data_IF_138295054069
#
_entry.id   IF_138295054069
#
_cell.length_a   1.000
_cell.length_b   1.000
_cell.length_c   1.000
_cell.angle_alpha   90.00
_cell.angle_beta   90.00
_cell.angle_gamma   90.00
#
_symmetry.space_group_name_H-M   'P 1'
#
loop_
_entity.id
_entity.type
_entity.pdbx_description
1 polymer ?
#
# COMPACT_ATOMS: atom_id res chain seq x y z
N UNK A 1 -10.26 15.02 -23.15
CA UNK A 1 -8.90 15.30 -21.45
C UNK A 1 -7.96 14.67 -21.12
N UNK A 2 -6.42 14.93 -21.82
CA UNK A 2 -5.07 14.73 -21.35
C UNK A 2 -5.30 14.77 -20.17
N UNK A 3 -4.47 13.52 -19.63
CA UNK A 3 -4.07 13.07 -18.74
C UNK A 3 -2.84 12.68 -18.33
N UNK A 4 -2.00 13.30 -17.69
CA UNK A 4 -0.56 13.23 -16.96
C UNK A 4 0.14 12.58 -15.39
N UNK A 5 0.51 11.30 -15.70
CA UNK A 5 0.92 11.18 -14.01
C UNK A 5 2.20 11.44 -13.89
N UNK A 6 3.01 12.20 -12.63
CA UNK A 6 4.04 12.51 -12.54
C UNK A 6 4.65 11.46 -10.90
N UNK A 7 5.73 11.06 -10.94
CA UNK A 7 5.82 10.16 -9.98
C UNK A 7 6.87 10.74 -9.11
N UNK A 8 7.14 11.04 -8.34
CA UNK A 8 8.57 10.89 -7.04
C UNK A 8 9.49 9.95 -6.77
N UNK A 9 8.89 8.92 -6.37
CA UNK A 9 9.21 7.45 -5.75
C UNK A 9 8.21 6.00 -6.82
N UNK A 10 9.11 5.53 -7.09
CA UNK A 10 9.16 4.52 -7.33
C UNK A 10 9.11 3.28 -6.53
N UNK A 11 7.69 2.39 -6.36
CA UNK A 11 7.59 1.36 -5.80
C UNK A 11 6.10 0.97 -5.74
N UNK A 12 5.31 0.12 -4.67
CA UNK A 12 4.09 -0.51 -5.08
C UNK A 12 3.38 0.57 -4.59
N UNK A 13 3.31 1.37 -3.74
CA UNK A 13 1.97 2.58 -4.34
C UNK A 13 2.10 3.23 -5.25
N UNK A 14 3.17 3.38 -6.30
CA UNK A 14 3.27 3.88 -7.16
C UNK A 14 2.64 3.48 -8.49
N UNK A 15 2.47 1.61 -8.17
CA UNK A 15 1.94 1.31 -9.68
C UNK A 15 0.43 1.38 -9.10
N UNK A 16 0.12 1.04 -7.86
CA UNK A 16 -1.26 0.47 -7.59
C UNK A 16 -2.31 1.91 -7.81
N UNK A 17 -1.36 3.49 -7.56
CA UNK A 17 -2.26 4.76 -7.44
C UNK A 17 -2.16 5.26 -8.65
N UNK A 18 -0.70 4.81 -9.60
CA UNK A 18 -0.46 5.58 -10.85
C UNK A 18 -0.71 4.91 -12.15
N UNK A 19 0.25 3.43 -11.68
CA UNK A 19 0.51 2.55 -13.02
C UNK A 19 -1.17 1.99 -13.34
N UNK A 20 -1.77 1.33 -12.71
CA UNK A 20 -2.96 0.58 -12.40
C UNK A 20 -3.84 1.85 -13.38
N UNK A 21 -4.60 3.11 -12.54
CA UNK A 21 -5.32 3.43 -13.12
C UNK A 21 -4.89 4.08 -14.59
N UNK A 22 -3.71 4.55 -14.96
CA UNK A 22 -3.16 5.17 -15.88
C UNK A 22 -3.45 4.48 -17.58
N UNK A 23 -3.07 2.68 -16.76
CA UNK A 23 -3.29 1.98 -18.22
C UNK A 23 -4.90 2.03 -18.16
N UNK A 24 -5.68 1.95 -17.55
CA UNK A 24 -7.15 1.80 -17.86
C UNK A 24 -7.39 3.23 -18.40
N UNK A 25 -7.19 4.60 -17.84
CA UNK A 25 -7.43 5.80 -18.31
C UNK A 25 -6.98 6.20 -20.09
N UNK A 26 -6.12 5.31 -20.17
CA UNK A 26 -5.12 5.46 -21.44
C UNK A 26 -4.56 6.94 -21.66
N UNK A 27 -3.97 6.97 -20.09
CA UNK A 27 -3.04 8.25 -19.72
C UNK A 27 -2.06 7.98 -19.99
N UNK A 28 -1.08 9.15 -19.92
CA UNK A 28 0.54 9.42 -20.51
C UNK A 28 1.04 9.98 -18.76
N UNK A 29 1.72 8.88 -18.71
CA UNK A 29 2.53 8.98 -17.48
C UNK A 29 3.95 9.19 -17.44
N UNK A 30 4.99 9.29 -16.26
CA UNK A 30 6.38 8.71 -15.96
C UNK A 30 6.27 7.56 -15.81
N UNK A 31 6.51 6.72 -17.28
CA UNK A 31 6.44 5.43 -17.09
C UNK A 31 7.79 4.73 -16.31
N UNK A 32 7.63 3.77 -15.38
CA UNK A 32 8.04 3.52 -14.65
C UNK A 32 9.31 1.55 -15.38
N UNK A 33 10.06 1.39 -14.83
CA UNK A 33 11.28 0.35 -14.75
C UNK A 33 9.80 -1.25 -15.38
N UNK A 34 8.67 -0.78 -14.76
CA UNK A 34 8.04 -1.94 -15.18
C UNK A 34 7.52 -1.96 -17.05
N UNK A 35 8.07 -0.87 -17.93
CA UNK A 35 7.35 -0.51 -18.77
C UNK A 35 8.55 -0.67 -19.45
N UNK A 36 9.09 -1.19 -20.72
CA UNK A 36 10.67 -1.39 -21.22
C UNK A 36 10.79 -0.09 -22.12
N UNK A 37 9.83 0.85 -22.36
CA UNK A 37 10.44 1.99 -22.64
C UNK A 37 10.40 3.26 -21.78
N UNK A 38 11.38 3.87 -21.66
CA UNK A 38 11.68 4.83 -21.16
C UNK A 38 11.24 6.40 -22.22
N UNK A 39 10.58 6.41 -21.54
CA UNK A 39 10.21 8.01 -22.31
C UNK A 39 11.14 8.69 -22.67
N UNK A 40 11.74 9.32 -23.61
CA UNK A 40 12.57 10.05 -23.46
C UNK A 40 12.73 11.73 -22.88
N UNK A 41 13.03 12.11 -22.50
CA UNK A 41 13.05 13.59 -21.60
C UNK A 41 12.47 14.99 -22.40
N UNK A 42 12.47 14.47 -23.67
CA UNK A 42 11.74 15.68 -24.83
C UNK A 42 10.41 15.15 -24.83
N UNK A 43 9.91 13.51 -25.04
CA UNK A 43 8.88 13.02 -25.48
C UNK A 43 8.13 13.37 -23.71
N UNK A 44 8.56 13.22 -22.69
CA UNK A 44 8.03 13.55 -21.52
C UNK A 44 7.51 14.67 -21.51
N UNK A 45 8.38 15.51 -21.37
CA UNK A 45 8.41 17.55 -21.62
C UNK A 45 6.94 17.62 -22.46
N UNK A 46 6.92 16.95 -23.75
CA UNK A 46 5.42 17.22 -24.73
C UNK A 46 4.90 16.40 -23.93
N UNK A 47 4.16 15.53 -23.59
CA UNK A 47 3.17 15.11 -22.73
C UNK A 47 2.77 15.75 -21.64
N UNK A 48 3.57 15.89 -20.82
CA UNK A 48 3.31 17.15 -19.68
C UNK A 48 2.72 18.08 -20.20
N UNK A 49 3.40 18.92 -21.09
CA UNK A 49 2.81 20.49 -21.74
C UNK A 49 1.46 20.01 -22.54
N UNK A 50 1.23 19.16 -23.24
CA UNK A 50 0.09 18.42 -23.73
C UNK A 50 -1.22 18.55 -22.89
N UNK A 51 -1.11 17.96 -21.63
CA UNK A 51 -1.95 17.48 -20.66
C UNK A 51 -2.50 18.42 -20.13
N UNK A 52 -4.13 18.16 -20.16
CA UNK A 52 -5.04 19.09 -19.24
C UNK A 52 -5.09 19.18 -18.20
N UNK A 53 -4.86 17.77 -17.28
CA UNK A 53 -4.47 17.34 -15.93
C UNK A 53 -3.51 16.69 -15.84
N UNK A 54 -2.69 17.48 -14.56
CA UNK A 54 -1.35 16.95 -14.30
C UNK A 54 -1.42 16.42 -12.42
N UNK A 55 -1.45 14.91 -12.43
CA UNK A 55 -1.35 14.68 -11.40
C UNK A 55 -0.39 13.89 -10.42
N UNK A 56 0.24 14.77 -9.53
CA UNK A 56 1.35 14.46 -8.98
C UNK A 56 1.15 13.43 -7.70
N UNK A 57 2.02 12.06 -7.71
CA UNK A 57 1.10 10.93 -7.09
C UNK A 57 2.88 11.34 -6.05
N UNK A 58 2.43 11.54 -4.61
CA UNK A 58 3.14 11.48 -3.51
C UNK A 58 4.42 12.96 -3.82
N UNK A 59 4.08 13.83 -4.33
CA UNK A 59 4.82 15.28 -4.20
C UNK A 59 5.48 15.34 -2.91
N UNK A 60 6.88 15.26 -2.14
CA UNK A 60 7.65 15.54 -1.47
C UNK A 60 8.81 16.48 -1.15
N UNK A 61 8.64 17.10 -2.38
CA UNK A 61 9.86 18.19 -2.58
C UNK A 61 9.47 19.19 -3.30
N UNK A 62 10.36 21.00 -3.31
CA UNK A 62 10.54 21.88 -2.93
C UNK A 62 10.48 22.08 -4.98
N UNK A 63 11.16 21.25 -5.12
CA UNK A 63 10.93 21.24 -6.88
C UNK A 63 9.55 20.82 -7.47
N UNK A 64 8.85 19.68 -6.83
CA UNK A 64 7.50 19.46 -7.52
C UNK A 64 6.77 20.27 -7.22
N UNK A 65 6.71 20.97 -5.96
CA UNK A 65 5.40 22.58 -6.10
C UNK A 65 5.88 23.55 -6.74
N UNK A 66 7.36 23.92 -7.22
CA UNK A 66 7.72 24.84 -8.42
C UNK A 66 7.46 24.13 -9.66
N UNK A 67 7.09 23.00 -10.06
CA UNK A 67 6.76 22.28 -11.71
C UNK A 67 5.23 22.82 -11.40
N UNK A 68 4.88 22.70 -10.44
CA UNK A 68 3.21 22.44 -10.28
C UNK A 68 2.43 23.77 -10.19
N UNK A 69 3.40 25.08 -9.89
CA UNK A 69 3.09 26.40 -10.18
C UNK A 69 3.48 26.34 -11.40
N UNK A 70 4.40 26.25 -12.10
CA UNK A 70 4.26 26.76 -13.54
C UNK A 70 3.51 25.87 -14.19
N UNK A 71 3.31 24.80 -14.36
CA UNK A 71 1.75 24.65 -15.08
C UNK A 71 0.87 24.99 -15.05
N UNK A 72 0.77 25.35 -13.54
CA UNK A 72 -0.88 26.03 -13.31
C UNK A 72 -0.76 27.70 -13.67
N UNK A 73 0.00 27.82 -13.97
CA UNK A 73 0.23 29.21 -15.34
C UNK A 73 0.21 29.06 -16.32
N UNK A 74 0.55 27.77 -16.98
CA UNK A 74 0.20 27.81 -18.15
C UNK A 74 -1.39 27.17 -18.35
N UNK A 75 -2.55 27.20 -17.51
CA UNK A 75 -4.04 26.93 -17.43
C UNK A 75 -3.45 25.20 -17.18
N UNK A 76 -2.71 24.07 -16.73
CA UNK A 76 -3.38 23.14 -16.40
C UNK A 76 -3.46 23.04 -15.07
N UNK A 77 -4.51 22.19 -15.10
CA UNK A 77 -4.82 21.61 -13.39
C UNK A 77 -4.33 20.72 -12.75
N UNK A 78 -3.75 20.60 -11.23
CA UNK A 78 -2.78 20.21 -10.76
C UNK A 78 -3.81 19.23 -9.65
N UNK A 79 -3.47 17.87 -9.91
CA UNK A 79 -3.85 16.77 -8.69
C UNK A 79 -3.39 16.38 -8.18
N UNK A 80 -3.03 16.37 -6.82
CA UNK A 80 -2.46 15.94 -5.76
C UNK A 80 -3.07 14.14 -5.36
N UNK A 81 -2.29 13.47 -5.35
CA UNK A 81 -2.72 12.28 -5.20
C UNK A 81 -1.41 11.53 -4.28
N UNK A 82 -2.44 11.07 -2.88
CA UNK A 82 -1.23 10.36 -2.03
C UNK A 82 -2.35 9.27 -1.22
N UNK A 83 -1.54 8.30 -1.01
CA UNK A 83 -2.24 7.22 -0.50
C UNK A 83 -1.90 6.83 1.76
N UNK A 84 -0.88 7.54 1.84
CA UNK A 84 -0.13 7.57 2.96
C UNK A 84 0.13 8.88 3.59
N UNK A 85 0.85 8.95 4.85
CA UNK A 85 1.60 10.35 5.44
C UNK A 85 2.53 9.98 6.43
N UNK A 86 3.35 11.06 6.68
CA UNK A 86 4.45 10.78 7.52
C UNK A 86 4.18 11.41 9.16
N UNK A 87 2.75 12.56 9.10
CA UNK A 87 2.51 12.25 10.53
C UNK A 87 2.04 11.37 11.30
N UNK A 88 2.81 11.49 12.36
CA UNK A 88 2.28 10.51 13.90
C UNK A 88 3.38 9.43 13.73
N UNK A 89 4.64 9.57 12.69
CA UNK A 89 5.50 8.80 12.15
C UNK A 89 6.49 8.43 13.44
N UNK A 90 6.99 7.82 14.24
CA UNK A 90 8.46 8.04 15.38
C UNK A 90 9.62 8.32 14.89
N UNK A 91 9.87 9.76 15.07
CA UNK A 91 10.48 10.22 14.38
C UNK A 91 12.11 10.03 15.61
N UNK A 92 11.59 9.96 16.46
CA UNK A 92 12.66 9.86 17.84
C UNK A 92 13.87 8.89 17.30
N UNK A 93 13.33 8.16 16.62
CA UNK A 93 14.59 6.84 16.15
C UNK A 93 15.24 7.35 14.55
N UNK A 94 14.59 8.07 14.16
CA UNK A 94 15.24 8.36 12.52
C UNK A 94 16.48 9.27 12.78
N UNK A 95 17.21 9.43 13.87
CA UNK A 95 18.23 10.77 13.53
C UNK A 95 18.13 11.88 13.10
N UNK A 96 19.39 12.20 12.15
CA UNK A 96 19.02 12.96 10.80
C UNK A 96 18.04 12.82 9.92
N UNK A 97 17.14 11.55 9.58
CA UNK A 97 16.20 11.61 8.97
C UNK A 97 14.73 12.19 9.47
N UNK A 98 15.17 12.80 10.80
CA UNK A 98 13.45 13.03 11.27
C UNK A 98 13.36 14.55 10.86
N UNK A 99 14.41 15.47 10.53
CA UNK A 99 14.16 16.76 9.78
C UNK A 99 13.93 16.41 8.57
N UNK A 100 14.30 15.34 7.58
CA UNK A 100 14.12 15.06 6.23
C UNK A 100 12.12 14.66 6.22
N UNK A 101 11.97 14.02 6.91
CA UNK A 101 10.50 13.67 7.34
C UNK A 101 9.69 15.09 7.00
N UNK A 102 10.34 15.88 8.37
CA UNK A 102 9.29 16.82 8.48
C UNK A 102 8.95 17.61 7.56
N UNK A 103 10.29 17.67 6.64
CA UNK A 103 10.45 18.77 5.28
C UNK A 103 9.57 17.79 4.40
N UNK A 104 8.99 16.91 4.56
CA UNK A 104 8.58 16.15 3.58
C UNK A 104 6.68 16.11 3.85
N UNK A 105 6.23 16.15 5.11
CA UNK A 105 5.16 16.46 5.55
C UNK A 105 5.00 17.64 4.97
N UNK A 106 5.63 18.93 5.68
CA UNK A 106 5.67 20.46 5.16
C UNK A 106 5.14 20.87 3.34
N UNK A 107 6.09 19.87 2.86
CA UNK A 107 5.95 20.20 1.03
C UNK A 107 4.42 19.42 1.13
N UNK A 108 4.25 18.23 1.32
CA UNK A 108 2.49 17.95 1.42
C UNK A 108 1.48 18.69 1.66
N UNK A 109 1.70 19.14 3.02
CA UNK A 109 0.47 20.06 3.18
C UNK A 109 0.40 21.60 2.23
N UNK A 110 1.71 21.88 2.05
CA UNK A 110 1.57 23.29 0.98
C UNK A 110 0.89 22.45 -0.47
N UNK A 111 1.56 21.76 -0.49
CA UNK A 111 0.61 20.75 -2.17
C UNK A 111 -0.66 20.46 -1.90
N UNK A 112 -1.36 20.21 -0.88
CA UNK A 112 -2.15 19.81 -0.73
C UNK A 112 -3.61 20.99 -0.40
N UNK A 113 -2.89 22.08 -0.05
CA UNK A 113 -3.23 23.71 0.27
C UNK A 113 -3.39 24.37 -1.30
N UNK A 114 -2.63 23.76 -2.48
CA UNK A 114 -2.37 24.44 -3.48
C UNK A 114 -2.91 23.44 -4.51
N UNK A 115 -3.04 22.26 -4.93
CA UNK A 115 -3.52 21.42 -5.58
C UNK A 115 -5.38 21.95 -5.92
N UNK A 116 -6.03 21.79 -7.60
CA UNK A 116 -7.01 21.96 -7.66
C UNK A 116 -8.04 20.77 -7.04
N UNK A 117 -7.36 19.54 -6.92
CA UNK A 117 -7.94 18.63 -6.40
C UNK A 117 -7.17 18.12 -5.66
N UNK A 118 -7.46 17.15 -4.37
CA UNK A 118 -6.67 15.91 -3.79
C UNK A 118 -7.06 14.47 -4.18
N UNK A 119 -6.60 14.15 -4.34
CA UNK A 119 -7.17 12.33 -4.62
C UNK A 119 -6.38 11.55 -3.38
N UNK A 120 -7.35 10.84 -2.33
CA UNK A 120 -6.32 9.85 -1.18
C UNK A 120 -6.88 8.47 -1.22
N UNK A 121 -6.56 7.51 -0.58
CA UNK A 121 -6.86 5.85 -0.65
C UNK A 121 -8.14 6.16 0.27
N UNK A 122 -8.44 6.73 1.20
CA UNK A 122 -8.91 6.35 2.92
C UNK A 122 -10.06 7.26 2.93
N UNK A 123 -10.96 7.23 3.70
CA UNK A 123 -12.14 8.37 4.37
C UNK A 123 -11.13 8.94 5.37
N UNK A 124 -10.20 8.07 5.91
CA UNK A 124 -9.19 8.99 7.17
C UNK A 124 -8.36 10.08 6.38
N UNK A 125 -7.57 9.89 5.40
CA UNK A 125 -7.05 10.93 4.31
C UNK A 125 -7.67 11.75 4.16
N UNK A 126 -9.06 11.53 3.64
CA UNK A 126 -9.89 12.39 3.13
C UNK A 126 -10.10 13.64 4.12
N UNK A 127 -10.59 13.36 5.43
CA UNK A 127 -10.98 14.30 6.78
C UNK A 127 -9.90 14.84 6.99
N UNK A 128 -8.55 14.85 7.03
CA UNK A 128 -7.79 14.94 7.62
C UNK A 128 -6.91 16.27 6.30
N UNK A 129 -7.32 15.88 4.99
CA UNK A 129 -7.02 16.73 3.99
C UNK A 129 -7.92 17.69 3.32
N UNK A 130 -9.31 17.34 3.62
CA UNK A 130 -10.49 18.50 3.98
C UNK A 130 -10.06 19.69 4.99
N UNK A 131 -9.53 19.40 5.70
CA UNK A 131 -8.98 20.48 7.01
C UNK A 131 -7.52 21.80 6.40
N UNK A 132 -6.97 21.44 5.22
CA UNK A 132 -6.21 22.03 4.35
C UNK A 132 -7.08 22.51 2.29
N UNK A 133 -7.72 21.55 2.09
CA UNK A 133 -8.13 21.80 0.88
C UNK A 133 -9.94 21.32 0.76
N UNK A 134 -10.79 21.84 0.08
CA UNK A 134 -12.27 21.67 0.17
C UNK A 134 -12.68 20.70 -1.12
N UNK A 135 -11.43 20.61 -1.60
CA UNK A 135 -11.72 19.55 -3.30
C UNK A 135 -10.76 18.49 -2.76
N UNK A 136 -11.63 17.59 -2.06
CA UNK A 136 -11.40 16.01 -1.50
C UNK A 136 -11.87 15.21 -2.29
N UNK A 137 -11.18 14.05 -2.80
CA UNK A 137 -12.10 12.91 -3.50
C UNK A 137 -11.28 11.47 -2.66
N UNK A 138 -12.07 10.18 -2.12
CA UNK A 138 -11.39 9.25 -1.99
C UNK A 138 -11.38 8.53 -3.74
N UNK A 139 -10.64 7.70 -4.04
CA UNK A 139 -9.91 6.94 -5.04
C UNK A 139 -9.60 5.53 -4.95
N UNK A 140 -10.69 4.77 -4.16
CA UNK A 140 -10.07 2.99 -3.42
C UNK A 140 -8.67 3.16 -4.27
N UNK A 141 -7.50 1.86 -3.55
CA UNK A 141 -6.74 1.15 -4.17
C UNK A 141 -7.58 0.03 -5.12
N UNK A 142 -7.22 -0.02 -5.90
CA UNK A 142 -8.00 -0.92 -6.93
C UNK A 142 -7.06 -2.05 -7.49
N UNK A 143 -7.16 -3.21 -8.29
CA UNK A 143 -6.51 -4.23 -8.92
C UNK A 143 -6.98 -4.47 -10.43
N UNK A 144 -5.61 -4.55 -10.82
CA UNK A 144 -6.20 -5.19 -12.25
C UNK A 144 -5.92 -6.55 -12.52
N UNK A 145 -6.33 -7.49 -12.38
CA UNK A 145 -6.53 -8.77 -12.65
C UNK A 145 -5.88 -9.23 -13.58
N UNK A 146 -5.20 -8.42 -14.86
CA UNK A 146 -4.41 -9.22 -15.94
C UNK A 146 -2.96 -9.01 -15.44
N UNK A 147 -2.83 -8.74 -13.55
CA UNK A 147 -0.95 -8.35 -13.46
C UNK A 147 -1.20 -9.79 -12.42
N UNK A 148 -2.09 -10.25 -12.55
CA UNK A 148 -2.75 -11.39 -10.91
C UNK A 148 -2.60 -13.07 -11.68
N UNK A 149 -1.79 -13.81 -10.88
CA UNK A 149 -2.12 -14.98 -11.70
C UNK A 149 -3.96 -15.64 -11.69
N UNK A 150 -4.11 -16.33 -12.97
CA UNK A 150 -5.13 -16.98 -12.71
C UNK A 150 -5.78 -18.47 -11.37
N UNK A 151 -6.53 -18.24 -11.10
CA UNK A 151 -6.62 -19.25 -9.92
C UNK A 151 -6.44 -20.54 -9.98
N UNK A 152 -5.99 -21.29 -11.07
CA UNK A 152 -5.62 -22.29 -11.81
C UNK A 152 -3.93 -22.30 -11.12
N UNK A 153 -3.52 -21.11 -12.05
CA UNK A 153 -1.87 -20.85 -11.81
C UNK A 153 -1.61 -20.19 -10.35
N UNK A 154 -2.24 -20.28 -9.23
CA UNK A 154 -2.14 -19.47 -8.25
C UNK A 154 -1.46 -20.73 -7.37
N UNK A 155 0.24 -20.40 -6.59
CA UNK A 155 0.75 -21.25 -6.22
C UNK A 155 0.20 -21.98 -4.86
N UNK A 156 0.27 -23.05 -4.96
CA UNK A 156 -0.04 -23.42 -3.24
C UNK A 156 0.68 -24.13 -2.24
N UNK A 157 0.62 -24.22 -0.96
CA UNK A 157 1.68 -24.64 -0.03
C UNK A 157 0.89 -26.37 -0.16
N UNK A 158 1.71 -27.09 -0.71
CA UNK A 158 1.76 -28.81 -0.81
C UNK A 158 2.56 -29.08 0.76
N UNK A 159 3.00 -28.16 1.12
CA UNK A 159 3.82 -28.91 2.07
C UNK A 159 2.79 -29.41 3.88
N UNK A 160 3.31 -29.77 4.64
CA UNK A 160 2.63 -30.34 5.99
C UNK A 160 2.37 -28.93 6.92
N UNK A 161 3.48 -28.07 7.39
CA UNK A 161 3.20 -26.64 7.86
C UNK A 161 2.17 -25.65 7.16
N UNK A 162 1.81 -24.85 7.74
CA UNK A 162 1.24 -23.63 7.76
C UNK A 162 2.32 -22.40 7.38
N UNK A 163 1.84 -22.02 6.32
CA UNK A 163 2.90 -20.47 6.22
C UNK A 163 2.39 -19.50 6.94
N UNK A 164 2.56 -18.94 7.79
CA UNK A 164 2.19 -17.30 7.76
C UNK A 164 2.96 -16.63 7.61
N UNK A 165 2.49 -15.93 6.86
CA UNK A 165 3.20 -14.27 6.51
C UNK A 165 3.14 -13.10 6.98
N UNK A 166 4.05 -12.86 6.97
CA UNK A 166 4.21 -10.69 7.20
C UNK A 166 4.80 -10.37 6.41
N UNK A 167 3.65 -9.60 5.57
CA UNK A 167 4.49 -8.72 4.26
C UNK A 167 3.98 -7.06 4.81
N UNK A 168 5.55 -6.60 4.70
CA UNK A 168 5.76 -4.76 4.81
C UNK A 168 6.98 -4.44 4.43
N UNK A 169 6.77 -3.16 4.62
CA UNK A 169 8.14 -2.39 4.85
C UNK A 169 8.64 -1.71 6.31
N UNK A 170 9.44 -0.38 6.23
CA UNK A 170 9.75 0.01 7.33
C UNK A 170 9.15 0.08 8.33
N UNK A 171 7.80 -0.16 8.61
CA UNK A 171 6.73 0.22 10.12
C UNK A 171 6.63 -1.22 10.35
N UNK A 172 7.41 -2.36 10.17
CA UNK A 172 6.59 -3.04 10.34
C UNK A 172 7.11 -3.83 11.84
N UNK A 173 8.25 -2.97 12.49
CA UNK A 173 8.51 -3.55 13.38
C UNK A 173 7.83 -2.88 14.68
N UNK A 174 7.03 -1.89 14.66
CA UNK A 174 6.52 -1.04 15.27
C UNK A 174 5.02 -1.97 15.82
N UNK A 175 4.78 -2.09 14.42
CA UNK A 175 3.17 -2.72 14.66
C UNK A 175 3.28 -4.02 15.55
N UNK A 176 4.46 -4.52 15.30
CA UNK A 176 4.73 -6.06 15.90
C UNK A 176 4.92 -6.05 17.52
N UNK A 177 4.94 -5.05 18.06
CA UNK A 177 5.35 -4.92 19.40
C UNK A 177 4.05 -5.17 20.36
N UNK A 178 3.24 -4.86 20.13
CA UNK A 178 1.92 -5.68 21.01
C UNK A 178 2.00 -7.03 20.26
N UNK A 179 1.64 -7.58 19.42
CA UNK A 179 1.85 -8.91 18.58
C UNK A 179 2.80 -9.73 19.26
N UNK A 180 4.11 -9.22 20.08
CA UNK A 180 5.58 -10.57 19.93
C UNK A 180 5.02 -11.55 20.61
N UNK A 181 3.72 -11.84 22.04
CA UNK A 181 3.31 -12.57 22.83
C UNK A 181 2.46 -13.70 21.74
N UNK A 182 2.04 -12.92 20.69
CA UNK A 182 1.02 -14.43 19.47
C UNK A 182 2.19 -15.02 18.87
N UNK A 183 3.62 -14.03 18.79
CA UNK A 183 4.40 -14.50 17.36
C UNK A 183 5.19 -15.56 18.36
N UNK A 184 5.37 -15.34 19.07
CA UNK A 184 6.40 -16.52 20.47
C UNK A 184 5.21 -17.28 20.47
N UNK A 185 4.17 -17.36 20.72
CA UNK A 185 3.04 -18.91 20.60
C UNK A 185 3.49 -19.18 19.36
N UNK A 186 3.08 -18.64 17.83
CA UNK A 186 3.38 -19.30 16.89
C UNK A 186 4.50 -20.04 16.56
N UNK A 187 6.05 -19.70 16.57
CA UNK A 187 7.41 -19.88 17.18
C UNK A 187 7.49 -21.29 17.25
N UNK A 188 6.47 -21.52 18.17
CA UNK A 188 6.61 -23.24 19.12
C UNK A 188 5.80 -24.43 18.61
N UNK A 189 5.05 -23.54 18.15
CA UNK A 189 3.86 -25.00 17.08
C UNK A 189 4.52 -25.05 16.06
N UNK A 190 5.34 -26.37 16.04
CA UNK A 190 5.87 -27.80 15.15
C UNK A 190 5.03 -27.32 13.79
N UNK A 191 3.86 -27.65 13.24
CA UNK A 191 3.26 -27.53 12.05
C UNK A 191 3.12 -25.83 11.69
N UNK A 192 4.01 -24.76 11.91
CA UNK A 192 3.90 -23.57 11.57
C UNK A 192 5.17 -23.15 10.86
N UNK A 193 5.49 -22.42 10.13
CA UNK A 193 6.58 -21.62 9.26
C UNK A 193 6.04 -20.47 9.18
N UNK A 194 6.87 -19.27 10.01
CA UNK A 194 6.64 -17.89 9.80
C UNK A 194 7.55 -17.62 8.77
N UNK A 195 7.00 -16.63 7.79
CA UNK A 195 7.37 -16.48 6.49
C UNK A 195 7.35 -14.20 6.39
N UNK A 196 8.44 -14.36 6.47
CA UNK A 196 8.77 -12.64 6.45
C UNK A 196 9.37 -12.11 5.39
N UNK A 197 8.36 -11.00 4.54
CA UNK A 197 8.58 -10.82 3.07
C UNK A 197 8.70 -9.04 3.54
N UNK A 198 10.00 -8.66 3.52
CA UNK A 198 10.45 -7.69 4.43
C UNK A 198 11.75 -7.22 4.64
N UNK A 199 12.38 -5.85 4.42
CA UNK A 199 13.29 -5.51 4.90
C UNK A 199 14.39 -5.91 3.72
N UNK A 200 15.47 -5.54 3.46
CA UNK A 200 16.89 -5.65 2.29
C UNK A 200 17.25 -6.95 3.21
N UNK A 201 17.72 -8.04 2.41
CA UNK A 201 18.38 -8.77 3.88
C UNK A 201 20.30 -8.33 3.64
N UNK A 202 20.18 -7.71 3.00
CA UNK A 202 21.72 -6.76 3.27
C UNK A 202 21.83 -5.35 3.14
N UNK A 203 22.58 -4.49 4.52
CA UNK A 203 22.22 -3.23 4.54
C UNK A 203 23.55 -2.48 4.45
N UNK A 204 24.13 -3.37 3.35
CA UNK A 204 25.75 -2.99 3.08
C UNK A 204 25.61 -1.14 2.27
N UNK A 205 24.58 -1.23 1.61
CA UNK A 205 24.85 -0.09 0.73
C UNK A 205 24.87 1.33 1.28
N UNK A 206 23.80 1.54 2.18
CA UNK A 206 23.85 3.25 2.89
C UNK A 206 23.64 2.84 4.05
N UNK A 207 24.69 3.93 4.63
CA UNK A 207 25.02 4.07 6.15
C UNK A 207 23.58 4.54 7.06
N UNK A 208 23.18 5.53 6.43
CA UNK A 208 21.55 6.46 7.22
C UNK A 208 20.70 5.46 7.00
N UNK A 209 20.86 4.65 5.62
CA UNK A 209 19.31 3.25 6.15
C UNK A 209 19.69 2.67 6.71
N UNK A 210 20.94 2.14 6.49
CA UNK A 210 21.40 0.54 7.64
C UNK A 210 21.20 0.84 9.02
N UNK A 211 21.20 2.10 9.60
CA UNK A 211 21.40 2.41 11.11
C UNK A 211 19.67 2.34 11.80
N UNK A 212 18.82 2.48 10.56
CA UNK A 212 17.79 2.65 10.97
C UNK A 212 16.96 1.18 10.65
N UNK A 213 17.27 0.44 9.60
CA UNK A 213 17.09 -1.03 10.06
C UNK A 213 17.31 -2.12 10.79
N UNK A 214 18.24 -1.73 11.55
CA UNK A 214 18.98 -2.85 12.71
C UNK A 214 18.42 -3.45 13.31
N UNK A 215 17.56 -2.10 14.28
CA UNK A 215 16.93 -2.94 14.99
C UNK A 215 15.46 -4.07 15.29
N UNK A 216 15.37 -3.85 13.58
CA UNK A 216 14.40 -4.71 12.92
C UNK A 216 14.84 -5.57 12.57
N UNK A 217 16.02 -5.58 11.91
CA UNK A 217 16.62 -6.88 11.84
C UNK A 217 16.89 -7.66 12.56
N UNK A 218 17.57 -7.36 13.54
CA UNK A 218 18.36 -7.72 15.16
C UNK A 218 16.91 -8.31 15.75
N UNK A 219 15.80 -8.22 15.61
CA UNK A 219 14.77 -8.57 16.22
C UNK A 219 14.22 -10.03 15.29
N UNK A 220 13.75 -9.42 13.72
CA UNK A 220 13.51 -10.37 13.25
C UNK A 220 14.59 -11.75 13.48
N UNK A 221 15.85 -11.64 13.11
CA UNK A 221 16.91 -12.73 13.48
C UNK A 221 16.41 -13.53 15.09
N UNK A 222 15.41 -13.27 15.97
CA UNK A 222 15.97 -13.79 16.96
C UNK A 222 14.82 -14.47 16.96
N UNK A 223 13.84 -14.97 15.62
CA UNK A 223 12.79 -15.76 15.67
C UNK A 223 13.55 -16.79 14.30
N UNK A 224 12.20 -18.14 13.95
CA UNK A 224 12.86 -18.64 13.37
C UNK A 224 12.13 -18.65 11.42
N UNK A 225 12.27 -17.13 11.17
CA UNK A 225 11.52 -16.79 9.88
C UNK A 225 12.07 -17.68 8.49
N UNK A 226 11.62 -17.45 8.24
CA UNK A 226 11.78 -17.86 6.32
C UNK A 226 11.46 -16.07 5.85
N UNK A 227 12.86 -15.77 5.48
CA UNK A 227 13.32 -14.56 4.55
C UNK A 227 12.80 -14.05 3.79
N UNK A 228 12.38 -13.77 2.66
CA UNK A 228 11.76 -13.57 1.35
C UNK A 228 12.90 -11.40 1.64
N UNK A 229 13.99 -11.21 1.37
CA UNK A 229 13.83 -9.87 0.87
C UNK A 229 13.05 -8.83 -0.03
N UNK A 230 13.06 -7.65 0.17
CA UNK A 230 12.85 -6.74 -0.99
C UNK A 230 12.71 -6.99 -1.95
N UNK A 231 11.87 -7.00 -3.10
CA UNK A 231 12.01 -7.18 -4.47
C UNK A 231 12.00 -5.99 -5.59
N UNK A 232 12.16 -5.73 -6.73
CA UNK A 232 11.84 -4.86 -7.58
C UNK A 232 10.26 -5.03 -7.80
N UNK A 233 9.47 -3.83 -7.66
CA UNK A 233 8.13 -3.47 -7.90
C UNK A 233 7.84 -5.23 -9.09
N UNK A 234 8.31 -4.81 -10.23
CA UNK A 234 8.36 -6.34 -11.02
C UNK A 234 7.96 -7.38 -10.85
N UNK A 235 8.62 -7.52 -9.64
CA UNK A 235 9.04 -8.89 -9.04
C UNK A 235 8.18 -9.43 -8.10
N UNK A 236 7.40 -8.16 -7.48
CA UNK A 236 6.56 -8.31 -5.90
C UNK A 236 5.35 -9.60 -6.84
N UNK A 237 4.70 -9.17 -7.43
CA UNK A 237 3.18 -10.65 -7.41
C UNK A 237 3.65 -11.45 -7.70
N UNK A 238 5.03 -12.14 -8.05
CA UNK A 238 5.13 -13.59 -8.97
C UNK A 238 6.30 -14.07 -7.56
N UNK A 239 6.54 -13.49 -6.69
CA UNK A 239 7.59 -13.28 -5.37
C UNK A 239 6.64 -13.68 -4.41
N UNK A 240 5.37 -12.99 -4.00
CA UNK A 240 4.36 -13.05 -3.36
C UNK A 240 3.54 -14.19 -3.40
N UNK A 241 3.33 -15.16 -4.70
CA UNK A 241 2.61 -16.07 -4.97
C UNK A 241 3.45 -17.19 -4.56
N UNK A 242 4.76 -17.19 -4.98
CA UNK A 242 6.00 -17.95 -4.98
C UNK A 242 6.23 -18.36 -3.69
N UNK A 243 5.90 -17.36 -2.55
CA UNK A 243 5.77 -17.85 -1.45
C UNK A 243 5.19 -19.05 -0.42
N UNK A 244 3.76 -18.93 -1.00
CA UNK A 244 2.91 -20.11 -0.99
C UNK A 244 2.34 -19.87 0.18
N UNK A 245 1.95 -18.28 0.93
CA UNK A 245 1.27 -17.97 2.03
C UNK A 245 -0.20 -19.26 1.64
N UNK A 246 -0.60 -19.53 3.35
CA UNK A 246 -1.80 -20.36 3.85
C UNK A 246 -2.41 -19.10 4.75
N UNK A 247 -1.45 -18.24 5.33
CA UNK A 247 -2.46 -17.05 5.84
C UNK A 247 -1.27 -15.73 5.94
N UNK A 248 -2.17 -14.59 5.79
CA UNK A 248 -1.42 -13.10 6.15
C UNK A 248 -2.21 -12.71 7.24
N UNK A 249 -1.12 -12.07 8.20
CA UNK A 249 -1.13 -11.39 9.30
C UNK A 249 -0.78 -10.03 9.09
N UNK A 250 -1.47 -9.15 9.38
CA UNK A 250 -1.94 -7.83 9.62
C UNK A 250 -1.67 -7.21 10.50
N UNK A 251 -0.61 -7.53 11.57
CA UNK A 251 -0.71 -6.19 12.82
C UNK A 251 0.03 -5.05 12.70
N UNK A 252 -0.86 -4.06 13.60
CA UNK A 252 -1.02 -2.57 13.26
C UNK A 252 -1.04 -2.03 14.94
N UNK A 253 -0.31 -1.45 15.13
CA UNK A 253 0.15 -0.31 16.42
C UNK A 253 -1.63 0.84 16.08
N UNK A 254 -2.34 0.71 17.30
CA UNK A 254 -3.14 2.01 16.93
C UNK A 254 -2.57 3.44 17.03
N UNK A 255 -2.28 3.98 15.94
CA UNK A 255 -1.41 5.23 15.73
C UNK A 255 -1.95 6.11 14.46
N UNK A 256 -1.64 7.50 14.82
CA UNK A 256 -2.30 8.46 13.29
C UNK A 256 -1.72 8.17 12.11
N UNK A 257 -0.67 7.54 11.79
CA UNK A 257 0.11 6.59 10.51
C UNK A 257 -0.31 5.15 10.23
N UNK A 258 -0.68 4.82 11.21
CA UNK A 258 -1.26 3.33 10.66
C UNK A 258 -3.27 3.45 10.50
N UNK A 259 -3.90 4.55 11.00
CA UNK A 259 -4.85 4.76 10.47
C UNK A 259 -4.93 5.33 8.63
N UNK A 260 -4.29 5.94 8.21
CA UNK A 260 -4.10 6.12 7.22
C UNK A 260 -3.86 5.45 6.41
N UNK A 261 -3.23 4.00 6.51
CA UNK A 261 -3.19 2.67 5.89
C UNK A 261 -4.71 2.38 4.58
N UNK A 262 -4.17 2.11 3.74
CA UNK A 262 -5.44 1.38 2.99
C UNK A 262 -5.54 0.26 3.27
N UNK A 263 -6.37 -0.80 2.52
CA UNK A 263 -7.14 -2.12 2.86
C UNK A 263 -5.63 -2.68 1.52
N UNK A 264 -4.93 -2.23 0.86
CA UNK A 264 -4.42 -2.92 -0.13
C UNK A 264 -3.38 -4.01 0.19
N UNK A 265 -3.00 -4.53 1.32
CA UNK A 265 -2.48 -5.54 1.56
C UNK A 265 -3.68 -6.84 1.66
N UNK A 266 -4.67 -6.28 1.97
CA UNK A 266 -5.79 -7.60 1.93
C UNK A 266 -6.38 -7.83 0.51
N UNK A 267 -5.94 -6.60 -0.50
CA UNK A 267 -6.66 -6.36 -1.75
C UNK A 267 -5.51 -7.84 -2.76
N UNK A 268 -4.47 -7.28 -2.28
CA UNK A 268 -3.03 -8.14 -2.77
C UNK A 268 -3.27 -9.84 -2.03
N UNK A 269 -3.46 -10.27 -0.92
CA UNK A 269 -3.34 -11.45 -0.06
C UNK A 269 -4.53 -12.18 -0.86
N UNK A 270 -6.23 -11.46 -0.76
CA UNK A 270 -7.27 -11.81 -1.84
C UNK A 270 -6.76 -12.32 -3.03
N UNK A 271 -6.24 -11.76 -3.58
CA UNK A 271 -5.95 -12.23 -5.51
C UNK A 271 -5.54 -13.66 -5.59
N UNK A 272 -4.45 -13.80 -4.81
CA UNK A 272 -3.77 -14.96 -4.03
C UNK A 272 -4.69 -15.75 -3.54
N UNK A 273 -5.66 -15.57 -3.40
CA UNK A 273 -6.71 -16.68 -2.23
C UNK A 273 -5.58 -16.99 -1.12
N UNK A 274 -5.24 -15.67 -0.29
CA UNK A 274 -4.64 -16.35 1.20
C UNK A 274 -5.74 -15.51 2.31
N UNK A 275 -6.41 -15.93 3.01
CA UNK A 275 -7.14 -15.35 4.26
C UNK A 275 -6.29 -14.43 5.11
N UNK A 276 -6.97 -13.22 5.59
CA UNK A 276 -6.50 -12.21 6.13
C UNK A 276 -6.67 -12.31 7.64
N UNK A 277 -5.72 -12.09 8.40
CA UNK A 277 -5.93 -12.20 9.83
C UNK A 277 -5.38 -10.39 10.35
N UNK A 278 -5.98 -9.65 10.26
CA UNK A 278 -6.00 -8.07 10.37
C UNK A 278 -6.18 -7.16 11.80
N UNK A 279 -5.33 -6.57 12.56
CA UNK A 279 -5.44 -5.73 13.39
C UNK A 279 -6.42 -4.52 12.78
N UNK A 280 -7.81 -4.72 13.83
CA UNK A 280 -8.84 -3.14 13.55
C UNK A 280 -8.40 -2.15 15.13
N UNK A 281 -9.32 -1.47 14.76
CA UNK A 281 -9.08 -0.13 15.91
C UNK A 281 -10.81 -0.29 15.82
N UNK A 282 -10.92 0.17 17.52
CA UNK A 282 -12.27 0.39 17.95
C UNK A 282 -13.02 1.61 17.31
N UNK A 283 -12.32 2.98 17.12
CA UNK A 283 -13.14 4.06 16.63
C UNK A 283 -13.08 4.53 15.45
N UNK A 284 -13.27 3.23 14.88
CA UNK A 284 -13.65 3.50 13.49
C UNK A 284 -13.10 4.31 12.68
N UNK A 285 -12.24 4.38 11.57
CA UNK A 285 -11.80 4.87 10.15
C UNK A 285 -10.49 3.93 10.16
N UNK A 286 -10.33 3.11 10.61
CA UNK A 286 -9.35 1.99 10.24
C UNK A 286 -9.89 1.10 8.86
N UNK A 287 -9.17 1.09 7.61
CA UNK A 287 -10.05 0.14 6.69
C UNK A 287 -10.22 -0.88 6.71
N UNK A 288 -9.39 -1.85 8.13
CA UNK A 288 -9.78 -3.42 8.72
C UNK A 288 -11.03 -3.03 9.70
N UNK A 289 -12.29 -2.14 9.89
CA UNK A 289 -13.04 -2.11 10.60
C UNK A 289 -14.03 -3.36 10.72
N UNK A 290 -14.57 -3.97 11.93
CA UNK A 290 -15.70 -5.12 12.05
C UNK A 290 -16.91 -4.59 11.08
N UNK A 291 -17.07 -3.39 11.18
CA UNK A 291 -18.32 -3.48 10.46
C UNK A 291 -18.39 -2.67 8.66
N UNK A 292 -17.27 -3.00 8.30
CA UNK A 292 -16.64 -2.89 7.08
C UNK A 292 -17.78 -4.05 5.99
N UNK A 293 -17.83 -3.89 4.89
CA UNK A 293 -17.82 -4.69 4.01
C UNK A 293 -16.78 -5.72 3.66
N UNK A 294 -15.90 -5.30 3.88
CA UNK A 294 -14.44 -5.89 3.55
C UNK A 294 -13.92 -7.01 4.87
N UNK A 295 -14.19 -6.32 5.97
CA UNK A 295 -14.75 -7.14 7.29
C UNK A 295 -14.88 -8.44 7.12
N UNK A 296 -15.83 -8.43 6.09
CA UNK A 296 -16.70 -10.25 6.12
C UNK A 296 -16.13 -10.92 5.20
N UNK A 297 -15.05 -10.68 4.75
CA UNK A 297 -14.10 -11.55 4.23
C UNK A 297 -12.61 -11.56 4.47
N UNK A 298 -12.59 -11.11 5.68
CA UNK A 298 -11.13 -11.68 6.48
C UNK A 298 -11.35 -11.58 7.86
N UNK A 299 -10.71 -12.08 8.43
CA UNK A 299 -10.57 -12.05 10.24
C UNK A 299 -10.17 -10.60 10.75
N UNK A 300 -11.22 -10.10 11.83
CA UNK A 300 -10.67 -8.32 12.33
C UNK A 300 -10.24 -8.95 13.73
N UNK A 301 -9.20 -8.29 14.17
CA UNK A 301 -8.84 -8.54 15.91
C UNK A 301 -8.63 -7.09 16.32
N UNK A 302 -9.87 -6.64 17.24
CA UNK A 302 -9.82 -5.48 17.92
C UNK A 302 -8.85 -5.38 18.89
N UNK A 303 -9.31 -6.10 20.32
CA UNK A 303 -8.54 -6.89 21.18
C UNK A 303 -7.10 -7.63 21.21
N UNK A 304 -6.23 -7.74 21.08
CA UNK A 304 -5.21 -7.56 20.83
C UNK A 304 -4.50 -9.26 21.78
N UNK A 305 -5.56 -9.63 22.43
CA UNK A 305 -5.68 -10.78 23.44
C UNK A 305 -6.16 -12.15 22.79
N UNK A 306 -7.08 -12.13 21.22
CA UNK A 306 -7.75 -12.47 20.75
C UNK A 306 -7.51 -12.94 19.16
N UNK A 307 -5.84 -12.66 19.23
CA UNK A 307 -5.40 -12.92 17.91
C UNK A 307 -4.67 -14.65 17.44
N UNK A 308 -5.20 -15.10 18.76
CA UNK A 308 -4.57 -16.67 18.52
C UNK A 308 -6.52 -17.15 18.23
N UNK A 309 -7.18 -16.57 19.06
CA UNK A 309 -8.81 -17.57 18.40
C UNK A 309 -9.03 -17.15 17.16
N UNK A 310 -8.33 -16.24 16.48
CA UNK A 310 -8.48 -15.84 14.71
C UNK A 310 -7.59 -16.97 14.13
N UNK A 311 -6.27 -16.85 14.38
CA UNK A 311 -5.43 -17.90 13.86
C UNK A 311 -5.60 -19.15 13.72
N UNK A 312 -5.77 -19.91 15.24
CA UNK A 312 -5.76 -21.47 15.18
C UNK A 312 -6.60 -21.85 14.42
N UNK A 313 -7.96 -21.46 14.14
CA UNK A 313 -8.78 -22.39 13.07
C UNK A 313 -8.43 -22.42 11.85
N UNK A 314 -7.56 -21.33 11.43
CA UNK A 314 -6.82 -21.41 10.18
C UNK A 314 -5.62 -22.27 9.76
N UNK A 315 -5.03 -22.31 11.25
CA UNK A 315 -3.79 -23.01 11.47
C UNK A 315 -4.34 -24.65 11.59
N UNK A 316 -5.36 -24.78 11.95
CA UNK A 316 -6.22 -26.31 11.92
C UNK A 316 -7.16 -27.15 10.52
N UNK A 317 -7.37 -25.76 9.91
CA UNK A 317 -7.68 -25.98 8.75
C UNK A 317 -7.49 -25.49 7.47
N UNK A 318 -6.91 -26.52 6.63
CA UNK A 318 -6.40 -26.23 5.07
C UNK A 318 -7.81 -25.59 4.65
N UNK A 319 -8.28 -26.31 4.33
CA UNK A 319 -9.78 -26.11 3.61
C UNK A 319 -10.32 -24.70 3.96
N UNK A 320 -10.31 -24.57 5.03
CA UNK A 320 -11.15 -23.70 5.68
C UNK A 320 -10.32 -22.23 5.20
N UNK A 321 -8.66 -22.50 4.95
CA UNK A 321 -7.89 -21.12 4.45
C UNK A 321 -7.93 -20.87 2.87
N UNK A 322 -8.43 -22.30 2.47
CA UNK A 322 -8.85 -22.37 0.75
C UNK A 322 -10.71 -21.45 0.76
N UNK A 323 -11.19 -21.99 1.50
CA UNK A 323 -12.46 -21.42 1.53
C UNK A 323 -12.61 -20.07 1.60
N UNK A 324 -11.77 -19.03 2.81
CA UNK A 324 -11.77 -18.01 2.79
C UNK A 324 -11.42 -16.82 1.55
N UNK A 325 -10.07 -17.94 1.33
CA UNK A 325 -9.27 -17.20 0.45
C UNK A 325 -9.89 -16.91 -0.70
N UNK A 326 -10.74 -17.96 -1.68
CA UNK A 326 -11.45 -17.90 -2.44
C UNK A 326 -12.44 -16.97 -2.00
N UNK A 327 -13.55 -16.94 -1.59
CA UNK A 327 -14.62 -15.81 -1.31
C UNK A 327 -13.99 -14.44 -1.07
N UNK A 328 -12.18 -14.32 -0.85
CA UNK A 328 -12.20 -12.94 -0.30
C UNK A 328 -11.98 -12.45 -1.86
N UNK A 329 -11.14 -13.56 -3.18
CA UNK A 329 -11.06 -13.42 -4.31
C UNK A 329 -11.93 -12.72 -4.53
N UNK A 330 -12.82 -13.62 -5.05
CA UNK A 330 -14.40 -13.34 -5.72
C UNK A 330 -14.88 -11.96 -5.02
N UNK A 331 -14.71 -11.71 -3.86
CA UNK A 331 -15.15 -10.20 -3.35
C UNK A 331 -13.89 -8.91 -4.23
N UNK A 332 -12.79 -9.27 -3.41
CA UNK A 332 -12.02 -8.47 -4.66
C UNK A 332 -12.24 -8.38 -5.88
N UNK A 333 -12.42 -8.83 -6.63
CA UNK A 333 -12.22 -9.10 -8.18
C UNK A 333 -14.33 -8.33 -8.36
N UNK A 334 -15.08 -8.74 -7.54
CA UNK A 334 -16.26 -7.78 -7.68
C UNK A 334 -16.51 -6.67 -7.08
N UNK A 335 -15.36 -5.86 -6.32
CA UNK A 335 -15.52 -4.67 -6.25
C UNK A 335 -14.36 -3.70 -6.19
N UNK A 336 -13.33 -4.23 -6.57
CA UNK A 336 -12.29 -3.62 -6.62
C UNK A 336 -11.29 -3.75 -7.41
N UNK A 337 -12.15 -4.47 -9.10
CA UNK A 337 -11.52 -4.15 -9.92
C UNK A 337 -10.85 -3.11 -10.59
N UNK A 338 -9.84 -2.32 -11.13
CA UNK A 338 -9.64 -0.88 -11.83
C UNK A 338 -10.55 -0.81 -13.07
N UNK A 339 -10.89 -1.48 -13.95
CA UNK A 339 -11.94 -1.39 -14.99
C UNK A 339 -13.30 -1.29 -14.37
N UNK A 340 -13.68 -1.55 -13.86
CA UNK A 340 -14.82 -1.26 -12.98
C UNK A 340 -15.26 -0.23 -12.42
N UNK A 341 -14.23 0.71 -11.75
CA UNK A 341 -13.74 1.66 -10.80
C UNK A 341 -12.90 3.27 -11.11
N UNK A 342 -12.57 2.74 -12.44
CA UNK A 342 -11.81 4.09 -13.64
C UNK A 342 -12.56 5.04 -13.68
N UNK A 343 -14.21 4.71 -14.07
CA UNK A 343 -14.83 6.39 -13.86
C UNK A 343 -14.67 7.02 -12.62
N UNK A 344 -14.46 6.44 -11.42
CA UNK A 344 -14.51 7.72 -10.45
C UNK A 344 -13.51 8.16 -10.60
N UNK A 345 -12.15 7.98 -11.14
CA UNK A 345 -10.74 9.05 -11.90
C UNK A 345 -11.38 9.52 -12.64
N UNK A 346 -12.32 8.90 -13.88
CA UNK A 346 -12.74 10.19 -14.73
C UNK A 346 -13.99 11.59 -13.88
N UNK A 347 -14.58 10.88 -13.16
CA UNK A 347 -15.64 11.73 -12.96
C UNK A 347 -14.85 13.04 -11.66
N UNK A 348 -13.97 12.41 -11.02
CA UNK A 348 -12.77 13.34 -10.44
C UNK A 348 -12.05 14.36 -10.87
N UNK A 349 -11.41 13.81 -12.14
CA UNK A 349 -11.32 14.66 -12.75
C UNK A 349 -11.76 15.90 -14.05
N UNK A 350 -12.87 15.37 -14.34
CA UNK A 350 -13.74 16.20 -15.01
C UNK A 350 -14.50 17.35 -13.87
N UNK A 351 -14.76 17.14 -12.92
CA UNK A 351 -15.16 18.22 -11.85
C UNK A 351 -14.36 19.51 -11.68
N UNK A 352 -12.86 19.20 -12.51
CA UNK A 352 -12.39 20.67 -12.29
C UNK A 352 -12.76 21.22 -13.50
N UNK A 353 -13.71 20.67 -14.71
CA UNK A 353 -14.03 21.53 -15.58
C UNK A 353 -15.51 22.05 -15.34
N UNK A 354 -15.46 22.79 -15.07
CA UNK A 354 -17.09 23.24 -14.61
C UNK A 354 -17.80 23.05 -16.04
N UNK A 355 -18.94 22.30 -15.92
CA UNK A 355 -19.91 22.43 -17.10
C UNK A 355 -20.50 23.83 -17.50
#
# INVERSE_FOLDING_TARGET
MKIFFTNTLMGGCHYVRALVPMRELGADGDKTSMQTSKIGPETRARAVLDADVVVFHRPNDERSLKIAEELRKQGKKIVMDNDDTYKGFDTTKLGKLADKFGQVEKAIDIFVKQADLVTCSTEFLKQEYLKLNPNVVVLPNCVDPDDWPEEDEIQRNEGEKIRIGFVGSVGLHTDIKEFVPVLDALQKMPNVQLVLFALPADTAESHDVHNYYIPELEFWKSYNVEWQPFVAVQDYISTLDGLKLDILLIPRSDDYFNRCKSNLKFLEASMLEIPVVAQGFEDGLSPYQADTEDAKHMRIVVDNTKWLDEILPLIESKELCTEQGKKAREYVLSKYQIKDNVHKWTEAYESLYPK
#
